data_IF_309208462225
#
_entry.id   IF_309208462225
#
_cell.length_a   1.000
_cell.length_b   1.000
_cell.length_c   1.000
_cell.angle_alpha   90.00
_cell.angle_beta   90.00
_cell.angle_gamma   90.00
#
_symmetry.space_group_name_H-M   'P 1'
#
loop_
_entity.id
_entity.type
_entity.pdbx_description
1 polymer ?
#
# COMPACT_ATOMS: atom_id res chain seq x y z
N UNK A 1 8.29 -19.75 1.64
CA UNK A 1 7.08 -19.04 1.13
C UNK A 1 7.50 -17.82 2.02
N UNK A 2 7.82 -16.61 1.67
CA UNK A 2 7.41 -14.92 2.29
C UNK A 2 6.23 -15.28 2.23
N UNK A 3 5.68 -15.28 3.63
CA UNK A 3 4.44 -15.20 3.76
C UNK A 3 3.44 -13.89 2.79
N UNK A 4 2.48 -14.17 2.69
CA UNK A 4 1.51 -13.40 1.90
C UNK A 4 1.01 -11.70 2.00
N UNK A 5 2.40 -11.50 2.53
CA UNK A 5 2.68 -9.79 2.68
C UNK A 5 3.68 -9.69 1.61
N UNK A 6 3.54 -8.44 0.63
CA UNK A 6 4.46 -7.66 -0.54
C UNK A 6 4.51 -6.43 0.11
N UNK A 7 5.62 -6.31 0.18
CA UNK A 7 6.82 -5.02 0.36
C UNK A 7 7.07 -4.16 -0.39
N UNK A 8 6.37 -2.68 -0.47
CA UNK A 8 6.79 -1.90 -1.13
C UNK A 8 7.70 -0.90 -0.58
N UNK A 9 8.88 -0.69 -1.11
CA UNK A 9 9.42 0.83 -0.48
C UNK A 9 9.08 1.87 -1.28
N UNK A 10 8.44 2.66 -1.07
CA UNK A 10 8.25 4.48 -1.68
C UNK A 10 9.00 5.63 -0.80
N UNK A 11 10.15 4.60 -0.44
CA UNK A 11 11.13 6.66 0.22
C UNK A 11 11.72 7.46 -1.03
N UNK A 12 11.71 8.31 -1.02
CA UNK A 12 12.37 8.89 -2.05
C UNK A 12 11.37 9.38 -3.07
N UNK A 13 10.20 8.50 -3.69
CA UNK A 13 9.22 8.71 -4.26
C UNK A 13 8.36 9.47 -4.35
N UNK A 14 8.04 10.65 -5.54
CA UNK A 14 6.92 11.41 -5.61
C UNK A 14 5.75 10.53 -5.90
N UNK A 15 4.32 11.36 -5.59
CA UNK A 15 3.15 10.96 -5.66
C UNK A 15 2.83 10.03 -6.68
N UNK A 16 3.22 10.58 -8.05
CA UNK A 16 3.19 9.78 -9.28
C UNK A 16 3.57 7.79 -9.34
N UNK A 17 5.20 8.38 -9.42
CA UNK A 17 5.87 7.08 -9.00
C UNK A 17 5.07 5.90 -8.01
N UNK A 18 5.27 6.30 -6.62
CA UNK A 18 4.60 5.44 -5.64
C UNK A 18 3.18 4.87 -6.11
N UNK A 19 2.34 5.56 -6.77
CA UNK A 19 0.91 5.51 -7.21
C UNK A 19 0.87 4.81 -8.71
N UNK A 20 1.89 4.69 -9.52
CA UNK A 20 2.48 3.51 -10.58
C UNK A 20 2.84 2.32 -9.64
N UNK A 21 3.49 2.41 -9.08
CA UNK A 21 3.84 1.01 -8.37
C UNK A 21 3.27 0.43 -7.68
N UNK A 22 2.11 1.28 -6.73
CA UNK A 22 1.24 0.55 -6.06
C UNK A 22 0.28 -0.45 -6.36
N UNK A 23 -0.36 0.65 -7.96
CA UNK A 23 -1.56 -0.18 -8.80
C UNK A 23 -1.01 -0.98 -9.74
N UNK A 24 0.77 -1.10 -10.20
CA UNK A 24 1.36 -2.55 -10.56
C UNK A 24 1.33 -3.29 -9.95
N UNK A 25 1.74 -3.09 -8.62
CA UNK A 25 1.55 -4.56 -7.45
C UNK A 25 0.12 -4.78 -6.81
N UNK A 26 -0.68 -4.15 -6.62
CA UNK A 26 -2.14 -4.67 -6.40
C UNK A 26 -2.77 -5.36 -7.92
N UNK A 27 -2.37 -4.76 -8.99
CA UNK A 27 -3.05 -5.67 -10.35
C UNK A 27 -2.71 -6.89 -10.25
N UNK A 28 -1.15 -7.35 -10.06
CA UNK A 28 -0.52 -8.72 -9.83
C UNK A 28 -0.12 -9.37 -8.61
N UNK A 29 -1.53 -8.65 -7.71
CA UNK A 29 -1.14 -9.66 -6.60
C UNK A 29 -2.21 -10.90 -6.34
N UNK A 30 -1.58 -11.82 -6.34
CA UNK A 30 -2.02 -13.55 -6.53
C UNK A 30 -3.01 -13.81 -5.59
N UNK A 31 -3.92 -14.80 -5.68
CA UNK A 31 -5.06 -15.16 -4.56
C UNK A 31 -4.42 -15.15 -3.05
N UNK A 32 -2.81 -15.78 -3.00
CA UNK A 32 -2.21 -15.98 -2.01
C UNK A 32 -1.45 -14.23 -1.12
N UNK A 33 -2.10 -13.69 -1.81
CA UNK A 33 -1.36 -12.33 -1.48
C UNK A 33 -2.45 -11.98 -0.12
N UNK A 34 -2.45 -11.61 0.89
CA UNK A 34 -3.26 -10.96 2.23
C UNK A 34 -2.83 -10.30 2.20
N UNK A 35 -1.96 -8.72 1.97
CA UNK A 35 -1.38 -7.61 2.48
C UNK A 35 -0.18 -7.18 0.88
N UNK A 36 -0.47 -5.63 1.35
CA UNK A 36 0.46 -5.32 0.36
C UNK A 36 0.93 -3.50 1.45
N UNK A 37 2.11 -4.23 2.09
CA UNK A 37 2.85 -2.77 3.11
C UNK A 37 3.64 -1.90 2.01
N UNK A 38 3.19 -0.76 2.65
CA UNK A 38 3.35 0.60 1.86
C UNK A 38 4.27 1.23 2.48
N UNK A 39 5.53 1.11 2.50
CA UNK A 39 6.65 1.73 3.10
C UNK A 39 7.10 3.34 2.66
N UNK A 40 6.20 4.45 3.53
CA UNK A 40 6.93 5.23 2.52
C UNK A 40 7.53 6.84 3.74
N UNK A 41 7.49 6.29 4.99
CA UNK A 41 8.53 7.03 5.78
C UNK A 41 7.69 7.90 6.27
N UNK A 42 8.28 8.59 7.58
CA UNK A 42 7.61 9.45 8.21
C UNK A 42 7.98 10.65 7.94
N UNK A 43 9.52 11.59 7.72
CA UNK A 43 10.00 12.64 7.86
C UNK A 43 9.83 13.23 6.28
N UNK A 44 9.01 13.02 5.60
CA UNK A 44 8.93 13.49 4.43
C UNK A 44 7.91 12.21 3.64
N UNK A 45 7.30 12.01 3.49
CA UNK A 45 6.16 10.99 3.69
C UNK A 45 4.81 11.39 3.82
N UNK A 46 4.41 12.70 4.18
CA UNK A 46 3.38 12.92 4.48
C UNK A 46 2.12 13.16 3.23
N UNK A 47 2.98 13.48 2.39
CA UNK A 47 2.25 13.62 1.07
C UNK A 47 2.06 11.95 0.58
N UNK A 48 2.77 11.64 -0.02
CA UNK A 48 2.79 9.89 0.00
C UNK A 48 1.70 9.34 0.66
N UNK A 49 1.59 9.57 2.15
CA UNK A 49 0.37 8.89 3.45
C UNK A 49 -0.94 9.60 2.82
N UNK A 50 -1.08 10.82 2.49
CA UNK A 50 -2.24 11.43 2.07
C UNK A 50 -2.80 11.14 0.72
N UNK A 51 -1.70 11.01 -0.14
CA UNK A 51 -2.19 10.73 -1.68
C UNK A 51 -3.03 9.10 -1.54
N UNK A 52 -2.07 8.11 -1.08
CA UNK A 52 -2.17 6.92 -0.57
C UNK A 52 -3.68 6.33 0.17
N UNK A 53 -4.31 7.62 1.29
CA UNK A 53 -5.28 7.13 1.53
C UNK A 53 -6.45 7.82 0.87
N UNK A 54 -6.18 9.04 -0.06
CA UNK A 54 -7.42 9.19 -1.06
C UNK A 54 -7.49 8.95 -1.81
N UNK A 55 -6.19 8.19 -2.68
CA UNK A 55 -6.50 6.73 -4.38
C UNK A 55 -6.90 5.53 -3.15
N UNK A 56 -6.56 5.45 -2.36
CA UNK A 56 -6.81 3.59 -2.00
C UNK A 56 -7.76 3.72 -0.97
N UNK A 57 -8.66 4.51 -0.06
CA UNK A 57 -9.33 4.75 1.13
C UNK A 57 -10.83 4.33 0.06
N UNK A 58 -11.61 3.94 0.71
CA UNK A 58 -13.47 3.74 0.21
C UNK A 58 -13.56 2.66 -0.92
N UNK A 59 -12.91 2.04 -1.05
CA UNK A 59 -13.47 0.81 -1.78
C UNK A 59 -13.33 1.30 -3.19
N UNK A 60 -12.35 1.97 -3.66
CA UNK A 60 -12.00 2.54 -4.78
C UNK A 60 -11.58 1.46 -6.17
N UNK A 61 -10.92 0.63 -5.47
CA UNK A 61 -10.46 -0.92 -5.77
C UNK A 61 -10.97 -1.85 -5.50
N UNK A 62 -11.42 -2.77 -6.24
CA UNK A 62 -11.97 -4.22 -5.91
C UNK A 62 -11.06 -4.97 -5.48
N UNK A 63 -9.45 -4.75 -5.47
CA UNK A 63 -8.46 -6.13 -5.33
C UNK A 63 -8.55 -5.17 -3.65
N UNK A 64 -8.99 -4.18 -3.19
CA UNK A 64 -8.35 -3.76 -1.35
C UNK A 64 -8.98 -3.59 -1.08
N UNK A 65 -9.25 -4.80 0.26
CA UNK A 65 -10.57 -4.58 1.04
C UNK A 65 -10.57 -3.43 2.07
N UNK A 66 -9.67 -3.41 2.48
CA UNK A 66 -9.62 -2.08 3.05
C UNK A 66 -7.99 -1.84 3.14
N UNK A 67 -7.91 -0.25 3.95
CA UNK A 67 -6.34 0.08 4.32
C UNK A 67 -6.14 0.01 5.85
N UNK A 68 -5.11 -0.25 5.93
CA UNK A 68 -4.93 -0.53 7.84
C UNK A 68 -3.81 0.53 8.26
N UNK A 69 -3.78 1.21 9.12
CA UNK A 69 -2.37 2.00 9.46
C UNK A 69 -1.11 0.77 10.49
N UNK A 70 -0.05 0.79 9.85
CA UNK A 70 1.11 0.15 9.96
C UNK A 70 1.36 -0.05 11.30
N UNK A 71 2.25 -0.51 11.86
CA UNK A 71 2.96 -0.55 12.87
C UNK A 71 3.85 0.49 13.41
N UNK A 72 4.46 1.54 12.07
CA UNK A 72 4.70 2.71 12.72
C UNK A 72 4.08 3.92 11.71
N UNK A 73 4.03 5.46 12.03
CA UNK A 73 3.26 6.26 11.13
C UNK A 73 4.08 6.47 9.25
N UNK A 74 5.21 5.92 9.00
CA UNK A 74 5.25 5.54 8.32
C UNK A 74 5.15 4.55 7.22
N UNK A 75 4.32 3.52 7.58
CA UNK A 75 3.67 2.67 6.83
C UNK A 75 2.39 2.29 7.10
N UNK A 76 1.50 2.21 5.73
CA UNK A 76 0.52 1.87 5.62
C UNK A 76 -0.10 0.36 4.90
N UNK A 77 -0.94 -0.48 5.11
CA UNK A 77 -1.37 -1.54 4.74
C UNK A 77 -2.47 -1.43 4.09
N UNK A 78 -2.42 -2.22 2.71
CA UNK A 78 -3.46 -2.75 2.20
C UNK A 78 -3.83 -4.11 2.10
N UNK A 79 -5.42 -4.06 2.41
CA UNK A 79 -5.69 -5.56 2.69
C UNK A 79 -6.21 -5.71 1.84
N UNK A 80 -5.53 -6.86 1.06
CA UNK A 80 -6.17 -7.94 -0.13
C UNK A 80 -6.93 -8.99 -0.12
N UNK A 81 -6.79 -9.87 1.00
CA UNK A 81 -7.42 -10.98 1.46
C UNK A 81 -7.68 -11.22 2.73
N UNK A 82 -8.67 -11.56 3.75
CA UNK A 82 -8.75 -11.87 5.19
C UNK A 82 -7.55 -13.48 4.95
N UNK A 83 -7.93 -13.69 6.53
CA UNK A 83 -7.50 -15.07 7.00
C UNK A 83 -8.10 -15.77 6.57
#
# INVERSE_FOLDING_TARGET
>A
MRGGIIEIDLHGMNCEQARKEIDAQVEKAASNVYRIRLIHGYRGGTQLRSMIQEEYSFGRNPKIKRMEQGWNPGITELVIREL
#
